data_IF_169320899354
#
_entry.id   IF_169320899354
#
_cell.length_a   1.000
_cell.length_b   1.000
_cell.length_c   1.000
_cell.angle_alpha   90.00
_cell.angle_beta   90.00
_cell.angle_gamma   90.00
#
_symmetry.space_group_name_H-M   'P 1'
#
loop_
_entity.id
_entity.type
_entity.pdbx_description
1 polymer ?
#
# COMPACT_ATOMS: atom_id res chain seq x y z
N UNK A 1 -18.74 4.60 -16.61
CA UNK A 1 -20.01 4.18 -16.58
C UNK A 1 -20.51 3.32 -15.13
N UNK A 2 -21.49 3.69 -14.81
CA UNK A 2 -21.99 3.42 -13.28
C UNK A 2 -21.32 1.80 -13.08
N UNK A 3 -21.54 0.68 -13.76
CA UNK A 3 -20.99 -0.60 -13.66
C UNK A 3 -19.65 -0.54 -13.42
N UNK A 4 -18.74 0.13 -13.72
CA UNK A 4 -17.51 0.34 -13.16
C UNK A 4 -17.00 0.55 -12.21
N UNK A 5 -17.53 1.92 -12.16
CA UNK A 5 -16.88 2.69 -10.39
C UNK A 5 -17.63 2.61 -9.96
N UNK A 6 -19.07 1.85 -9.97
CA UNK A 6 -19.94 1.43 -8.58
C UNK A 6 -18.65 -0.13 -7.89
N UNK A 7 -17.65 -0.58 -8.50
CA UNK A 7 -17.42 -2.16 -8.26
C UNK A 7 -15.90 -1.87 -8.03
N UNK A 8 -14.78 -0.94 -8.86
CA UNK A 8 -13.57 -0.85 -8.88
C UNK A 8 -13.36 0.12 -7.92
N UNK A 9 -14.32 1.42 -7.58
CA UNK A 9 -13.66 2.14 -6.47
C UNK A 9 -13.71 1.80 -5.16
N UNK A 10 -15.02 0.90 -4.44
CA UNK A 10 -14.74 0.28 -3.31
C UNK A 10 -13.82 -0.60 -3.17
N UNK A 11 -13.96 -1.60 -4.13
CA UNK A 11 -12.59 -2.70 -4.72
C UNK A 11 -11.13 -1.86 -3.99
N UNK A 12 -11.40 -0.98 -4.60
CA UNK A 12 -9.71 -0.35 -4.68
C UNK A 12 -9.54 0.35 -3.27
N UNK A 13 -10.26 0.67 -2.95
CA UNK A 13 -10.23 1.49 -1.79
C UNK A 13 -10.20 0.25 -0.72
N UNK A 14 -9.71 -0.71 -0.41
CA UNK A 14 -9.50 -2.00 0.15
C UNK A 14 -8.16 -2.81 -0.62
N UNK A 15 -7.53 -2.64 -1.82
CA UNK A 15 -6.97 -3.54 -2.44
C UNK A 15 -5.95 -2.57 -2.68
N UNK A 16 -5.71 -1.74 -2.99
CA UNK A 16 -4.86 -0.73 -3.42
C UNK A 16 -4.02 0.29 -2.42
N UNK A 17 -3.19 -0.14 -2.19
CA UNK A 17 -2.17 0.65 -1.18
C UNK A 17 -1.28 0.58 -1.40
N UNK A 18 -0.78 1.67 -2.67
CA UNK A 18 0.59 1.76 -2.85
C UNK A 18 0.95 3.14 -2.04
N UNK A 19 0.25 3.55 -1.60
CA UNK A 19 0.73 4.82 -0.93
C UNK A 19 1.54 3.98 1.06
N UNK A 20 0.59 3.00 0.95
CA UNK A 20 0.91 2.23 2.57
C UNK A 20 1.98 1.72 1.99
N UNK A 21 2.60 0.86 0.94
CA UNK A 21 3.68 0.21 0.53
C UNK A 21 4.73 1.08 0.63
N UNK A 22 4.28 2.15 -0.04
CA UNK A 22 5.51 3.17 -0.31
C UNK A 22 6.00 3.33 1.28
N UNK A 23 5.20 3.60 2.18
CA UNK A 23 5.82 4.00 3.63
C UNK A 23 6.04 3.09 4.32
N UNK A 24 5.60 1.51 4.25
CA UNK A 24 6.35 0.45 4.81
C UNK A 24 7.43 0.48 4.32
N UNK A 25 8.15 0.38 3.36
CA UNK A 25 9.03 -0.09 3.00
C UNK A 25 10.21 1.14 3.30
N UNK A 26 9.61 2.82 3.03
CA UNK A 26 10.17 3.55 3.44
C UNK A 26 10.79 3.60 4.99
N UNK A 27 9.74 3.33 6.24
CA UNK A 27 10.06 2.77 7.46
C UNK A 27 11.31 2.06 7.50
N UNK A 28 10.76 1.01 6.80
CA UNK A 28 12.07 -0.25 6.89
C UNK A 28 13.22 0.26 6.64
N UNK A 29 13.57 0.56 5.52
CA UNK A 29 14.57 1.05 4.95
C UNK A 29 15.39 2.51 5.71
N UNK A 30 14.39 3.11 6.52
CA UNK A 30 15.16 4.31 7.33
C UNK A 30 15.80 3.55 8.55
N UNK A 31 14.60 2.57 9.52
CA UNK A 31 15.09 2.06 10.22
C UNK A 31 16.62 1.41 10.21
N UNK A 32 16.60 1.07 9.30
CA UNK A 32 17.53 -0.11 8.89
C UNK A 32 18.84 0.51 9.16
N UNK A 33 18.77 1.68 8.28
CA UNK A 33 19.77 2.82 7.89
C UNK A 33 20.40 3.37 9.09
N UNK A 34 19.30 3.51 9.76
CA UNK A 34 19.65 4.41 11.06
C UNK A 34 19.60 3.54 11.88
N UNK A 35 20.04 1.88 11.93
CA UNK A 35 20.13 0.87 12.98
C UNK A 35 22.00 0.87 12.34
N UNK A 36 22.25 1.24 11.32
CA UNK A 36 23.55 0.46 10.36
C UNK A 36 23.49 -0.92 10.33
N UNK A 37 22.29 -1.00 9.53
CA UNK A 37 21.82 -3.02 9.51
C UNK A 37 21.54 -1.89 8.13
N UNK A 38 22.63 -3.37 7.11
CA UNK A 38 22.36 -3.91 5.45
C UNK A 38 21.71 -4.71 5.65
N UNK A 39 20.73 -4.68 4.54
CA UNK A 39 20.34 -5.78 4.02
C UNK A 39 20.97 -6.57 2.74
N UNK A 40 21.27 -8.01 2.41
CA UNK A 40 21.47 -8.59 1.26
C UNK A 40 20.44 -8.77 0.35
N UNK A 41 20.42 -8.46 -0.96
CA UNK A 41 20.27 -8.54 -2.10
C UNK A 41 18.86 -9.50 -2.06
N UNK A 42 19.05 -10.89 -1.54
CA UNK A 42 18.22 -11.76 -1.12
C UNK A 42 17.47 -11.22 -0.15
N UNK A 43 17.61 -10.82 1.31
CA UNK A 43 16.75 -10.11 2.00
C UNK A 43 15.78 -9.09 1.06
N UNK A 44 16.39 -8.00 0.26
CA UNK A 44 15.26 -7.20 -0.44
C UNK A 44 14.15 -7.84 -0.81
N UNK A 45 14.61 -9.35 -1.61
CA UNK A 45 13.59 -10.00 -2.20
C UNK A 45 12.47 -10.11 -1.13
N UNK A 46 12.71 -10.54 -0.28
CA UNK A 46 11.88 -11.18 0.86
C UNK A 46 11.14 -9.86 1.72
N UNK A 47 11.94 -8.61 1.41
CA UNK A 47 11.42 -7.39 1.98
C UNK A 47 10.07 -6.77 1.17
N UNK A 48 10.44 -7.30 0.13
CA UNK A 48 9.16 -6.60 -0.88
C UNK A 48 8.17 -7.82 -0.86
N UNK A 49 8.52 -9.45 -1.35
CA UNK A 49 7.11 -9.92 -0.82
C UNK A 49 6.53 -10.16 0.30
N UNK A 50 6.69 -9.99 1.46
CA UNK A 50 6.36 -9.82 2.64
C UNK A 50 5.48 -8.38 2.97
N UNK A 51 6.14 -7.46 2.27
CA UNK A 51 5.79 -5.93 2.34
C UNK A 51 4.30 -5.99 1.53
N UNK A 52 4.38 -6.92 0.49
CA UNK A 52 3.64 -6.59 -0.69
C UNK A 52 2.08 -7.57 -0.22
N UNK A 53 2.60 -8.14 0.43
CA UNK A 53 1.43 -9.01 1.73
C UNK A 53 1.16 -8.52 2.84
N UNK A 54 1.96 -7.79 3.10
CA UNK A 54 1.49 -6.75 4.57
C UNK A 54 0.17 -5.78 3.87
N UNK A 55 1.08 -5.16 3.10
CA UNK A 55 -0.06 -3.59 2.24
C UNK A 55 -1.24 -4.05 2.22
N UNK A 56 -1.54 -5.46 1.35
CA UNK A 56 -2.89 -5.17 1.37
C UNK A 56 -3.61 -6.18 2.40
N UNK A 57 -3.31 -7.13 3.02
CA UNK A 57 -3.64 -7.73 4.09
C UNK A 57 -3.78 -6.59 5.69
N UNK A 58 -3.22 -4.96 5.08
CA UNK A 58 -3.04 -4.52 6.65
C UNK A 58 -4.76 -3.78 6.84
N UNK A 59 -5.83 -4.00 6.07
CA UNK A 59 -7.18 -3.48 5.83
C UNK A 59 -8.18 -3.60 7.56
N UNK A 60 -7.43 -5.21 7.51
CA UNK A 60 -8.01 -5.42 9.09
C UNK A 60 -7.41 -4.90 10.44
N UNK A 61 -6.42 -4.58 10.62
CA UNK A 61 -5.36 -4.65 11.88
C UNK A 61 -5.99 -3.04 12.45
N UNK A 62 -6.17 -3.30 13.64
CA UNK A 62 -6.46 -2.27 14.51
C UNK A 62 -4.80 -1.21 14.49
N UNK A 63 -4.98 0.24 14.54
CA UNK A 63 -4.54 1.24 14.57
C UNK A 63 -3.49 1.66 13.87
N UNK A 64 -4.17 1.50 12.43
CA UNK A 64 -3.71 2.31 11.37
C UNK A 64 -2.45 2.08 10.81
N UNK A 65 -2.11 2.39 9.64
CA UNK A 65 -0.46 2.52 9.00
C UNK A 65 0.76 2.74 9.87
N UNK A 66 0.63 3.43 10.83
CA UNK A 66 1.75 3.74 11.29
C UNK A 66 2.07 2.08 12.30
N UNK A 67 0.99 1.58 12.64
CA UNK A 67 1.42 0.28 13.79
C UNK A 67 1.53 -0.74 12.83
N UNK A 68 1.07 -0.33 11.57
CA UNK A 68 1.12 -1.93 10.66
C UNK A 68 2.87 -1.37 10.17
N UNK A 69 3.20 -0.71 10.31
CA UNK A 69 5.07 -0.67 10.03
C UNK A 69 5.87 -0.48 10.93
N UNK A 70 5.40 -0.37 12.12
CA UNK A 70 5.92 -0.97 13.12
C UNK A 70 5.91 -2.53 13.39
N UNK A 71 5.00 -3.54 12.75
CA UNK A 71 5.06 -4.70 12.85
C UNK A 71 6.23 -5.20 11.69
N UNK A 72 5.65 -4.48 10.65
CA UNK A 72 7.03 -4.86 9.44
C UNK A 72 8.63 -4.66 10.04
N UNK A 73 8.43 -3.73 10.69
CA UNK A 73 10.10 -3.17 11.26
C UNK A 73 10.09 -4.49 12.45
N UNK A 74 9.33 -4.85 13.04
CA UNK A 74 9.65 -6.05 14.09
C UNK A 74 9.98 -7.13 12.99
N UNK A 75 9.22 -7.08 12.24
CA UNK A 75 9.24 -8.78 11.21
C UNK A 75 10.60 -8.73 11.06
N UNK A 76 11.60 -7.64 10.76
CA UNK A 76 13.01 -7.64 10.27
C UNK A 76 14.50 -7.66 11.88
N UNK A 77 13.56 -7.68 12.27
CA UNK A 77 14.30 -7.72 13.92
C UNK A 77 14.93 -6.27 13.90
N UNK A 78 14.15 -5.23 13.34
CA UNK A 78 15.03 -3.99 13.65
C UNK A 78 14.27 -3.31 14.88
N UNK A 79 15.56 -2.23 15.48
CA UNK A 79 14.92 -1.29 16.44
C UNK A 79 13.37 -0.69 16.23
N UNK A 80 12.18 -0.71 17.24
CA UNK A 80 10.94 -0.03 17.26
C UNK A 80 10.92 1.21 17.53
N UNK A 81 11.84 1.37 18.22
CA UNK A 81 12.19 3.05 18.98
C UNK A 81 12.62 4.00 18.12
N UNK A 82 13.30 3.84 17.01
CA UNK A 82 13.77 4.45 15.63
C UNK A 82 12.75 4.39 14.61
N UNK A 83 11.98 3.28 14.23
CA UNK A 83 10.88 3.51 13.54
C UNK A 83 9.79 4.56 14.23
N UNK A 84 9.31 3.92 15.79
CA UNK A 84 8.39 5.24 16.20
C UNK A 84 8.72 6.81 16.40
N UNK A 85 10.34 7.36 15.47
CA UNK A 85 10.44 8.34 15.22
C UNK A 85 9.73 8.96 14.24
N UNK A 86 9.02 8.24 13.19
CA UNK A 86 8.44 8.57 11.93
C UNK A 86 6.84 8.80 12.68
N UNK A 87 6.37 7.87 13.79
CA UNK A 87 5.32 9.02 14.44
C UNK A 87 5.17 10.44 14.43
N UNK A 88 6.25 11.05 14.47
CA UNK A 88 6.11 12.11 14.55
C UNK A 88 5.77 13.13 13.63
N UNK A 89 5.61 12.53 12.22
CA UNK A 89 5.56 13.24 11.05
C UNK A 89 4.23 12.28 10.48
N UNK A 90 3.79 11.05 11.50
CA UNK A 90 2.80 10.10 10.68
C UNK A 90 1.80 11.01 9.78
N UNK A 91 1.24 12.04 10.35
CA UNK A 91 -0.27 12.70 10.37
C UNK A 91 0.21 13.40 8.49
N UNK A 92 1.59 14.23 8.56
CA UNK A 92 1.78 14.27 7.33
C UNK A 92 2.25 12.99 5.81
N UNK A 93 2.67 12.00 6.77
CA UNK A 93 2.76 11.15 5.50
C UNK A 93 1.52 10.38 5.15
N UNK A 94 0.55 10.09 6.29
CA UNK A 94 -0.58 9.42 6.32
C UNK A 94 -1.72 10.39 5.49
N UNK A 95 -1.98 11.48 5.41
CA UNK A 95 -2.42 12.00 4.21
C UNK A 95 -1.89 12.11 2.60
N UNK A 96 -0.66 11.93 2.26
CA UNK A 96 0.07 11.85 1.25
C UNK A 96 -0.22 10.04 0.43
N UNK A 97 -0.11 9.09 1.62
CA UNK A 97 -0.32 7.68 1.26
C UNK A 97 -1.91 7.38 0.90
N UNK A 98 -2.82 8.01 1.78
CA UNK A 98 -3.94 8.10 1.37
C UNK A 98 -4.39 8.79 -0.22
N UNK A 99 -3.80 9.87 -0.63
CA UNK A 99 -3.90 10.83 -1.35
C UNK A 99 -3.96 9.59 -2.85
N UNK A 100 -2.48 9.12 -2.46
CA UNK A 100 -2.07 8.36 -3.42
C UNK A 100 -2.81 7.05 -3.73
N UNK A 101 -3.54 6.45 -2.89
CA UNK A 101 -4.21 4.98 -2.92
C UNK A 101 -5.40 5.86 -3.76
N UNK A 102 -6.13 7.25 -3.43
CA UNK A 102 -7.39 7.67 -4.11
C UNK A 102 -7.10 7.83 -5.48
N UNK A 103 -6.07 8.54 -5.51
CA UNK A 103 -5.31 8.39 -7.06
C UNK A 103 -5.37 7.35 -8.17
N UNK A 104 -4.89 6.62 -7.28
CA UNK A 104 -4.31 4.80 -8.05
C UNK A 104 -5.93 4.29 -8.09
N UNK A 105 -6.88 4.89 -7.23
CA UNK A 105 -8.20 4.27 -8.07
C UNK A 105 -9.07 4.63 -8.85
N UNK A 106 -8.78 5.53 -8.76
CA UNK A 106 -9.80 6.87 -9.85
C UNK A 106 -8.91 6.57 -10.93
N UNK A 107 -7.05 6.66 -11.36
CA UNK A 107 -6.73 6.11 -12.66
C UNK A 107 -6.85 4.45 -13.05
N UNK A 108 -6.83 3.58 -12.34
CA UNK A 108 -7.04 2.31 -12.42
C UNK A 108 -8.63 2.00 -12.89
N UNK A 109 -9.98 2.78 -12.29
CA UNK A 109 -10.94 3.23 -12.21
C UNK A 109 -11.21 3.89 -14.04
N UNK A 110 -10.87 4.45 -14.50
CA UNK A 110 -10.42 5.62 -15.80
C UNK A 110 -10.26 4.11 -17.00
N UNK A 111 -8.88 3.43 -16.42
CA UNK A 111 -8.69 2.67 -17.48
C UNK A 111 -9.15 1.45 -17.47
N UNK A 112 -9.89 1.01 -16.60
CA UNK A 112 -11.06 -0.16 -16.94
C UNK A 112 -12.24 0.69 -17.60
N UNK A 113 -12.61 1.68 -17.30
CA UNK A 113 -13.75 2.43 -18.31
C UNK A 113 -13.53 2.07 -19.29
N UNK A 114 -12.20 2.96 -20.03
CA UNK A 114 -11.86 3.09 -21.18
C UNK A 114 -11.98 1.75 -22.35
N UNK A 115 -10.69 0.73 -21.38
CA UNK A 115 -10.62 -0.30 -21.47
C UNK A 115 -12.05 -1.35 -22.10
N UNK A 116 -13.61 -0.85 -21.01
CA UNK A 116 -14.80 -1.82 -21.11
C UNK A 116 -15.43 -1.23 -22.55
N UNK A 117 -15.23 0.44 -22.56
CA UNK A 117 -15.78 0.67 -23.64
C UNK A 117 -15.25 0.23 -25.14
N UNK A 118 -14.19 -0.23 -25.65
CA UNK A 118 -13.65 -0.61 -26.54
C UNK A 118 -14.33 -1.85 -27.18
N UNK A 119 -14.88 -2.94 -26.21
CA UNK A 119 -14.38 -4.21 -25.97
C UNK A 119 -16.82 -3.96 -26.83
N UNK A 120 -17.25 -3.22 -26.99
CA UNK A 120 -18.60 -3.11 -27.61
C UNK A 120 -19.26 -3.24 -25.97
N UNK A 121 -20.60 -3.45 -26.58
CA UNK A 121 -21.34 -4.12 -25.80
C UNK A 121 -21.37 -5.75 -26.08
N UNK A 122 -21.01 -6.12 -24.11
CA UNK A 122 -21.45 -7.38 -24.34
C UNK A 122 -22.50 -8.25 -24.88
N UNK A 123 -22.54 -8.79 -25.73
CA UNK A 123 -23.95 -9.49 -26.58
C UNK A 123 -24.69 -10.14 -25.37
N UNK A 124 -25.74 -9.67 -25.18
CA UNK A 124 -26.56 -10.27 -24.13
C UNK A 124 -27.09 -11.53 -24.57
N UNK A 125 -26.17 -13.13 -23.93
CA UNK A 125 -26.75 -14.11 -24.26
C UNK A 125 -27.99 -14.48 -23.85
N UNK A 126 -29.10 -14.36 -24.49
CA UNK A 126 -30.59 -14.21 -24.12
C UNK A 126 -31.05 -15.70 -23.72
#
# INVERSE_FOLDING_TARGET
PRGVYAFTLPLGAQINKDGTSIMLASVLLFTAQAADRAFTPGAIVTILVIGLLLSEGSSGLPGGGLVVALIFVEAFNLPLEIAAIVGGIYRLVDMGNTTINVMGDLVGTAIVARSEERRGPVEKTA
#
